data_IF_071363313584
#
_entry.id   IF_071363313584
#
_cell.length_a   1.000
_cell.length_b   1.000
_cell.length_c   1.000
_cell.angle_alpha   90.00
_cell.angle_beta   90.00
_cell.angle_gamma   90.00
#
_symmetry.space_group_name_H-M   'P 1'
#
loop_
_entity.id
_entity.type
_entity.pdbx_description
1 polymer ?
#
# COMPACT_ATOMS: atom_id res chain seq x y z
N UNK A 1 31.32 11.36 2.10
CA UNK A 1 29.78 10.60 2.56
C UNK A 1 30.15 9.03 1.64
N UNK A 2 30.19 8.22 2.45
CA UNK A 2 30.50 6.55 1.69
C UNK A 2 29.30 6.72 0.43
N UNK A 3 29.60 6.24 -1.16
CA UNK A 3 29.05 5.78 -1.63
C UNK A 3 27.69 4.76 -1.65
N UNK A 4 28.75 3.73 -0.72
CA UNK A 4 28.09 2.57 -0.23
C UNK A 4 26.40 3.03 0.73
N UNK A 5 26.55 4.65 1.80
CA UNK A 5 25.41 4.76 2.54
C UNK A 5 24.39 5.49 0.74
N UNK A 6 24.87 6.02 0.23
CA UNK A 6 24.06 6.42 -0.87
C UNK A 6 23.49 5.65 -1.73
N UNK A 7 23.76 4.37 -2.03
CA UNK A 7 23.04 3.05 -2.03
C UNK A 7 21.95 2.71 -1.36
N UNK A 8 22.53 2.37 0.05
CA UNK A 8 21.24 1.98 0.64
C UNK A 8 20.00 2.78 0.83
N UNK A 9 20.46 4.17 1.02
CA UNK A 9 19.37 5.44 1.48
C UNK A 9 18.50 5.21 -0.41
N UNK A 10 19.06 4.89 -1.12
CA UNK A 10 18.09 5.16 -2.51
C UNK A 10 16.92 4.09 -2.47
N UNK A 11 17.33 2.80 -2.26
CA UNK A 11 15.94 2.28 -2.51
C UNK A 11 14.73 2.53 -0.91
N UNK A 12 14.91 3.04 -0.11
CA UNK A 12 13.77 3.55 0.51
C UNK A 12 13.41 5.39 0.29
N UNK A 13 14.61 6.53 -0.59
CA UNK A 13 14.04 7.62 -1.48
C UNK A 13 12.88 6.67 -2.22
N UNK A 14 13.39 6.00 -3.35
CA UNK A 14 12.51 5.19 -4.42
C UNK A 14 10.90 5.08 -3.50
N UNK A 15 10.76 4.55 -2.85
CA UNK A 15 9.53 4.32 -2.08
C UNK A 15 8.96 5.44 -1.49
N UNK A 16 9.38 6.35 -0.93
CA UNK A 16 8.98 7.95 -1.00
C UNK A 16 8.64 8.83 -1.91
N UNK A 17 9.61 8.82 -3.30
CA UNK A 17 8.82 9.45 -4.43
C UNK A 17 8.09 8.46 -5.01
N UNK A 18 7.94 7.04 -4.84
CA UNK A 18 6.37 6.87 -5.67
C UNK A 18 5.59 6.67 -4.63
N UNK A 19 5.63 7.14 -3.38
CA UNK A 19 4.28 7.81 -2.47
C UNK A 19 4.07 9.05 -2.82
N UNK A 20 4.70 10.14 -2.72
CA UNK A 20 4.59 11.07 -3.17
C UNK A 20 4.28 11.12 -4.72
N UNK A 21 4.63 10.24 -5.95
CA UNK A 21 3.92 9.95 -7.23
C UNK A 21 2.73 9.69 -7.40
N UNK A 22 2.03 8.90 -6.44
CA UNK A 22 0.93 8.78 -6.65
C UNK A 22 0.14 8.06 -5.36
N UNK A 23 0.19 9.86 -4.84
CA UNK A 23 -0.75 10.18 -3.42
C UNK A 23 -2.27 10.26 -3.70
N UNK A 24 -2.54 10.54 -5.40
CA UNK A 24 -3.77 10.91 -5.10
C UNK A 24 -5.04 9.46 -5.55
N UNK A 25 -3.69 7.98 -5.54
CA UNK A 25 -4.79 6.88 -5.72
C UNK A 25 -5.20 7.14 -3.93
N UNK A 26 -4.87 7.26 -3.04
CA UNK A 26 -5.34 6.85 -1.56
C UNK A 26 -7.05 7.60 -1.64
N UNK A 27 -7.38 8.97 -2.16
CA UNK A 27 -8.43 9.19 -1.76
C UNK A 27 -9.37 8.79 -2.94
N UNK A 28 -8.56 7.97 -4.55
CA UNK A 28 -9.53 7.41 -4.75
C UNK A 28 -10.10 6.34 -4.57
N UNK A 29 -8.79 4.80 -3.77
CA UNK A 29 -9.28 3.94 -3.22
C UNK A 29 -10.21 4.02 -2.00
N UNK A 30 -9.93 5.21 -0.94
CA UNK A 30 -10.82 5.85 0.10
C UNK A 30 -12.65 5.42 -0.62
N UNK A 31 -12.89 6.00 -1.62
CA UNK A 31 -14.13 6.28 -2.47
C UNK A 31 -14.56 4.78 -3.00
N UNK A 32 -13.58 4.21 -3.68
CA UNK A 32 -13.58 2.59 -4.16
C UNK A 32 -14.07 1.59 -2.97
N UNK A 33 -13.52 1.48 -1.60
CA UNK A 33 -13.34 0.82 -0.52
C UNK A 33 -14.64 0.77 -0.09
N UNK A 34 -15.14 2.07 0.13
CA UNK A 34 -16.11 2.45 1.11
C UNK A 34 -17.65 1.77 0.15
N UNK A 35 -17.36 1.91 -0.98
CA UNK A 35 -18.46 1.50 -1.87
C UNK A 35 -18.70 -0.09 -1.81
N UNK A 36 -17.22 -0.54 -1.72
CA UNK A 36 -17.63 -2.24 -1.56
C UNK A 36 -17.52 -2.55 -0.24
N UNK A 37 -17.25 -2.08 1.13
CA UNK A 37 -17.50 -2.57 2.19
C UNK A 37 -19.11 -1.91 2.55
N UNK A 38 -19.86 -1.24 1.64
CA UNK A 38 -20.90 -0.86 2.21
C UNK A 38 -21.83 -1.96 1.10
N UNK A 39 -21.57 -2.49 0.14
CA UNK A 39 -22.00 -3.65 -0.98
C UNK A 39 -21.87 -4.60 -0.04
N UNK A 40 -20.92 -4.98 0.24
CA UNK A 40 -20.61 -6.03 0.94
C UNK A 40 -20.85 -6.24 2.50
N UNK A 41 -20.72 -5.84 3.13
CA UNK A 41 -21.02 -5.85 4.70
C UNK A 41 -22.28 -5.46 5.17
N UNK A 42 -23.55 -4.28 4.27
CA UNK A 42 -24.61 -3.69 4.86
C UNK A 42 -24.14 -2.35 5.70
N UNK A 43 -23.13 -2.27 6.13
CA UNK A 43 -23.17 -1.31 7.11
C UNK A 43 -23.49 0.29 6.49
N UNK A 44 -23.64 0.91 7.70
CA UNK A 44 -23.88 2.29 7.46
C UNK A 44 -22.92 2.79 6.83
N UNK A 45 -23.21 3.95 5.39
CA UNK A 45 -22.11 4.15 4.89
C UNK A 45 -21.18 5.51 5.99
N UNK A 46 -21.32 5.92 6.82
CA UNK A 46 -20.43 6.68 7.57
C UNK A 46 -19.53 5.76 8.34
N UNK A 47 -20.34 4.39 8.77
CA UNK A 47 -18.95 3.29 9.18
C UNK A 47 -17.80 2.75 7.72
N UNK A 48 -18.78 2.86 7.02
CA UNK A 48 -17.99 2.03 5.57
C UNK A 48 -16.52 3.32 5.07
N UNK A 49 -17.19 4.60 5.42
CA UNK A 49 -16.67 5.31 4.84
C UNK A 49 -15.26 5.61 5.81
N UNK A 50 -15.52 5.56 7.51
CA UNK A 50 -14.87 5.42 8.42
C UNK A 50 -13.70 4.07 8.08
N UNK A 51 -13.98 3.05 8.10
CA UNK A 51 -13.32 2.14 8.00
C UNK A 51 -12.38 1.89 6.90
N UNK A 52 -12.41 2.48 5.67
CA UNK A 52 -11.61 2.35 4.33
C UNK A 52 -10.92 3.90 4.33
N UNK A 53 -11.44 4.60 5.33
CA UNK A 53 -10.46 6.48 5.44
C UNK A 53 -9.09 5.90 6.57
N UNK A 54 -9.75 5.22 7.60
CA UNK A 54 -8.91 5.21 8.58
C UNK A 54 -7.69 3.78 8.03
N UNK A 55 -8.28 2.54 7.54
CA UNK A 55 -7.44 1.84 7.04
C UNK A 55 -6.50 2.09 5.98
N UNK A 56 -7.12 2.79 4.74
CA UNK A 56 -5.92 3.60 3.51
C UNK A 56 -4.89 4.45 4.20
N UNK A 57 -5.63 5.59 4.98
CA UNK A 57 -4.24 6.17 5.63
C UNK A 57 -2.81 5.34 6.37
N UNK A 58 -3.44 4.26 7.44
CA UNK A 58 -2.97 3.99 8.59
C UNK A 58 -2.14 3.09 7.07
N UNK A 59 -2.35 2.08 6.24
CA UNK A 59 -1.16 1.16 5.26
C UNK A 59 -0.59 2.24 4.45
N UNK A 60 -1.44 3.41 4.15
CA UNK A 60 -0.89 4.21 3.43
C UNK A 60 0.58 5.17 4.19
N UNK A 61 0.30 5.57 5.43
CA UNK A 61 1.46 6.45 5.87
C UNK A 61 2.33 4.97 6.73
N UNK A 62 1.54 4.47 7.37
CA UNK A 62 2.67 3.46 8.19
C UNK A 62 2.87 2.45 7.33
N UNK A 63 2.59 1.77 6.05
CA UNK A 63 3.10 0.73 5.69
C UNK A 63 4.21 1.58 4.54
N UNK A 64 4.05 2.94 4.15
CA UNK A 64 5.52 3.29 3.35
C UNK A 64 6.64 3.67 4.41
N UNK A 65 6.22 4.18 5.03
CA UNK A 65 7.45 3.67 6.42
C UNK A 65 8.00 2.82 6.72
N UNK A 66 7.47 1.65 6.87
CA UNK A 66 7.99 0.31 7.18
C UNK A 66 8.32 -0.39 5.90
N UNK A 67 7.43 -0.36 4.89
CA UNK A 67 8.18 -0.74 3.93
C UNK A 67 9.50 -0.30 3.54
N UNK A 68 9.49 0.70 3.52
CA UNK A 68 11.13 2.07 3.25
C UNK A 68 12.43 1.52 4.28
N UNK A 69 11.61 1.55 5.36
CA UNK A 69 13.00 1.04 6.52
C UNK A 69 13.46 -0.23 6.65
N UNK A 70 12.11 -1.03 5.86
CA UNK A 70 12.22 -2.56 6.06
C UNK A 70 14.01 -2.82 4.38
N UNK A 71 13.57 -2.02 3.57
CA UNK A 71 14.14 -2.20 2.24
C UNK A 71 15.32 -1.70 2.65
N UNK A 72 15.82 -0.57 3.54
CA UNK A 72 16.96 0.28 3.69
C UNK A 72 17.99 -0.97 4.49
N UNK A 73 16.84 -2.03 5.15
CA UNK A 73 17.17 -3.04 6.65
C UNK A 73 18.04 -4.28 5.53
N UNK A 74 17.09 -4.68 4.83
CA UNK A 74 17.21 -6.00 3.87
C UNK A 74 18.74 -5.41 2.77
N UNK A 75 18.70 -4.20 2.59
CA UNK A 75 19.82 -3.83 1.34
C UNK A 75 21.54 -3.80 2.60
N UNK A 76 21.24 -3.36 3.24
CA UNK A 76 22.06 -3.21 4.60
C UNK A 76 23.06 -4.96 4.86
N UNK A 77 21.19 -5.79 5.42
CA UNK A 77 21.78 -7.35 5.95
C UNK A 77 22.08 -8.02 4.96
N UNK A 78 21.95 -7.75 3.41
CA UNK A 78 21.71 -8.87 2.39
C UNK A 78 22.75 -7.95 0.95
N UNK A 79 22.93 -7.08 0.93
CA UNK A 79 23.40 -6.35 0.05
C UNK A 79 22.57 -5.60 -0.92
N UNK A 80 23.17 -4.50 -1.76
CA UNK A 80 22.10 -3.40 -2.40
C UNK A 80 21.23 -4.85 -3.41
N UNK A 81 21.89 -5.56 -4.05
CA UNK A 81 21.73 -6.93 -4.86
C UNK A 81 20.74 -7.76 -4.21
N UNK A 82 19.99 -7.79 -3.04
CA UNK A 82 19.16 -8.93 -2.67
C UNK A 82 17.64 -8.46 -2.64
N UNK A 83 17.78 -7.41 -2.53
CA UNK A 83 16.19 -6.44 -3.01
C UNK A 83 15.71 -6.27 -4.83
N UNK A 84 16.27 -7.17 -5.46
CA UNK A 84 16.80 -6.08 -7.09
C UNK A 84 15.43 -6.98 -7.97
N UNK A 85 14.07 -7.46 -7.68
CA UNK A 85 13.41 -7.74 -8.18
C UNK A 85 12.03 -6.90 -7.82
N UNK A 86 11.71 -5.77 -8.84
CA UNK A 86 10.29 -5.01 -8.80
C UNK A 86 9.35 -5.51 -8.11
N UNK A 87 8.93 -6.87 -8.61
CA UNK A 87 8.06 -8.08 -8.99
C UNK A 87 8.06 -8.07 -6.70
N UNK A 88 8.70 -8.66 -6.17
CA UNK A 88 9.18 -9.07 -4.73
C UNK A 88 9.00 -7.60 -4.11
N UNK A 89 9.88 -6.47 -3.79
CA UNK A 89 9.47 -5.61 -3.65
C UNK A 89 7.78 -4.76 -3.73
N UNK A 90 7.19 -5.00 -4.58
CA UNK A 90 5.97 -4.87 -5.32
C UNK A 90 4.25 -5.64 -4.12
N UNK A 91 5.30 -7.25 -4.42
CA UNK A 91 4.23 -8.06 -3.78
C UNK A 91 4.53 -7.81 -2.49
N UNK A 92 4.94 -7.57 -1.76
CA UNK A 92 5.54 -6.99 0.11
C UNK A 92 4.76 -5.51 0.25
N UNK A 93 4.80 -4.94 -0.93
CA UNK A 93 4.48 -3.39 -0.58
C UNK A 93 2.78 -3.94 -0.81
N UNK A 94 2.11 -4.75 -1.31
CA UNK A 94 0.92 -5.40 -1.48
C UNK A 94 0.24 -5.98 -0.15
N UNK A 95 1.21 -6.99 -0.32
CA UNK A 95 0.71 -7.77 1.19
C UNK A 95 0.86 -6.75 2.36
N UNK A 96 1.82 -5.98 2.20
CA UNK A 96 1.85 -5.15 3.93
C UNK A 96 0.88 -3.77 4.03
N UNK A 97 0.25 -3.38 2.54
CA UNK A 97 -0.68 -2.61 2.78
C UNK A 97 -1.72 -3.25 2.95
N UNK A 98 -2.51 -4.60 2.83
CA UNK A 98 -3.67 -4.96 3.27
C UNK A 98 -3.27 -5.78 4.39
N UNK A 99 -2.49 -5.99 4.65
CA UNK A 99 -2.17 -6.94 6.42
C UNK A 99 -2.44 -5.83 7.17
N UNK A 100 -1.56 -4.68 6.82
CA UNK A 100 -1.70 -3.58 7.44
C UNK A 100 -3.33 -2.83 7.73
N UNK A 101 -3.80 -3.01 6.93
CA UNK A 101 -5.59 -2.01 6.89
C UNK A 101 -5.86 -3.14 7.46
N UNK A 102 -5.89 -4.29 7.19
CA UNK A 102 -6.97 -5.33 7.57
C UNK A 102 -6.83 -5.60 9.20
N UNK A 103 -5.81 -5.73 9.85
CA UNK A 103 -4.95 -5.56 11.08
C UNK A 103 -5.96 -4.30 12.16
N UNK A 104 -5.15 -3.14 11.29
CA UNK A 104 -6.20 -2.21 11.89
C UNK A 104 -7.46 -1.47 11.96
N UNK A 105 -8.20 -2.25 10.39
CA UNK A 105 -9.78 -2.61 10.96
C UNK A 105 -10.05 -3.09 12.11
N UNK A 106 -9.66 -4.34 12.19
CA UNK A 106 -9.85 -5.45 12.88
C UNK A 106 -9.76 -5.10 14.45
N UNK A 107 -8.40 -4.24 14.92
CA UNK A 107 -8.19 -3.74 15.90
C UNK A 107 -8.93 -2.59 16.40
N UNK A 108 -9.41 -1.41 15.26
CA UNK A 108 -10.20 -0.53 15.98
C UNK A 108 -11.79 -0.56 15.81
N UNK A 109 -12.31 -1.51 14.94
CA UNK A 109 -13.75 -1.63 14.64
C UNK A 109 -14.25 -2.75 14.95
N UNK A 110 -13.40 -3.50 15.61
CA UNK A 110 -13.50 -5.21 16.34
C UNK A 110 -14.17 -6.12 15.24
N UNK A 111 -14.53 -5.64 14.13
CA UNK A 111 -14.91 -6.58 12.99
C UNK A 111 -14.19 -7.59 12.24
N UNK A 112 -14.69 -8.67 12.35
CA UNK A 112 -14.15 -10.32 12.15
C UNK A 112 -14.85 -10.66 11.04
N UNK A 113 -15.30 -9.99 10.37
CA UNK A 113 -16.31 -10.32 9.31
C UNK A 113 -15.13 -10.57 7.93
N UNK A 114 -15.26 -11.53 7.60
CA UNK A 114 -14.86 -12.04 5.81
C UNK A 114 -15.13 -11.15 5.34
N UNK A 115 -15.97 -10.97 5.20
CA UNK A 115 -16.78 -9.16 4.02
C UNK A 115 -15.72 -8.08 3.96
N UNK A 116 -15.57 -7.71 5.18
CA UNK A 116 -14.42 -6.23 5.33
C UNK A 116 -13.34 -6.87 4.77
N UNK A 117 -12.66 -8.02 5.32
CA UNK A 117 -11.15 -8.55 4.43
C UNK A 117 -11.34 -8.77 3.18
N UNK A 118 -12.53 -9.05 2.39
CA UNK A 118 -12.62 -9.14 0.89
C UNK A 118 -12.92 -7.89 0.32
N UNK A 119 -13.21 -7.42 0.96
CA UNK A 119 -13.78 -5.55 0.67
C UNK A 119 -11.92 -4.74 0.63
N UNK A 120 -11.69 -4.74 1.73
CA UNK A 120 -10.10 -4.20 1.67
C UNK A 120 -8.69 -4.72 0.56
N UNK A 121 -8.93 -6.21 0.59
CA UNK A 121 -8.25 -7.13 -0.27
C UNK A 121 -8.81 -6.22 -1.61
N UNK A 122 -9.57 -6.47 -2.20
CA UNK A 122 -10.50 -5.72 -3.36
C UNK A 122 -10.21 -4.37 -3.58
N UNK A 123 -9.87 -3.58 -2.73
CA UNK A 123 -9.89 -2.37 -2.72
C UNK A 123 -8.42 -2.31 -3.13
N UNK A 124 -7.25 -2.67 -2.25
CA UNK A 124 -6.13 -3.06 -2.65
C UNK A 124 -5.08 -3.52 -4.17
N UNK A 125 -5.93 -4.38 -4.29
CA UNK A 125 -5.89 -4.98 -5.41
C UNK A 125 -6.23 -3.77 -6.63
N UNK A 126 -7.19 -3.30 -6.46
CA UNK A 126 -7.20 -2.25 -7.52
C UNK A 126 -6.54 -1.15 -7.92
N UNK A 127 -6.25 -0.69 -6.82
CA UNK A 127 -5.41 0.62 -6.30
C UNK A 127 -3.53 -0.02 -7.01
N UNK A 128 -3.61 -1.17 -6.73
CA UNK A 128 -2.01 -1.53 -7.19
C UNK A 128 -2.50 -1.72 -8.44
N UNK A 129 -3.19 -2.79 -8.81
CA UNK A 129 -3.88 -2.23 -11.08
C UNK A 129 -3.69 -1.36 -11.40
N UNK A 130 -4.05 -0.07 -10.43
CA UNK A 130 -4.06 1.17 -11.35
C UNK A 130 -2.58 1.72 -11.30
N UNK A 131 -2.18 1.79 -10.50
CA UNK A 131 -0.50 1.61 -10.71
C UNK A 131 -0.04 1.26 -11.75
N UNK A 132 -0.22 0.38 -11.77
CA UNK A 132 0.55 -0.91 -12.94
C UNK A 132 0.27 -0.04 -14.31
N UNK A 133 -1.15 -0.09 -14.50
CA UNK A 133 -1.67 0.79 -15.74
C UNK A 133 -0.83 2.17 -15.77
N UNK A 134 -1.13 2.64 -14.88
CA UNK A 134 -0.57 4.17 -15.07
C UNK A 134 1.24 3.97 -15.53
N UNK A 135 1.89 3.05 -14.70
CA UNK A 135 2.92 3.31 -15.23
C UNK A 135 3.49 2.38 -16.45
N UNK A 136 2.57 1.56 -17.19
CA UNK A 136 2.86 0.68 -18.69
C UNK A 136 1.91 2.10 -19.58
N UNK A 137 1.02 2.80 -19.18
CA UNK A 137 0.34 4.02 -19.95
C UNK A 137 1.45 4.81 -20.00
N UNK A 138 2.19 5.22 -19.14
CA UNK A 138 3.09 6.10 -19.37
C UNK A 138 4.53 5.68 -20.08
N UNK A 139 4.65 4.29 -20.32
CA UNK A 139 6.70 3.91 -21.08
C UNK A 139 5.33 3.56 -22.39
N UNK A 140 4.61 3.18 -23.10
CA UNK A 140 3.77 3.19 -23.96
C UNK A 140 3.10 4.66 -24.81
N UNK A 141 2.87 5.31 -24.36
CA UNK A 141 2.55 6.94 -24.38
C UNK A 141 3.41 8.26 -24.77
N UNK A 142 5.16 7.37 -25.22
CA UNK A 142 7.00 8.17 -25.42
C UNK A 142 6.78 7.80 -26.99
#
# INVERSE_FOLDING_TARGET
>A
MNLVLLNFVWSGVLIGESFIRFWYIIPATIVIEMVIIKLMTSHPWGKSLLISTVGNLVSGIIGTIVIGCASILIDFLFGSDFFPTMLITWILMFAGSFGLEYLTVRWIFKDKSRAVMWAILSGNVLSYCFIVISLLVKYWIK
#
